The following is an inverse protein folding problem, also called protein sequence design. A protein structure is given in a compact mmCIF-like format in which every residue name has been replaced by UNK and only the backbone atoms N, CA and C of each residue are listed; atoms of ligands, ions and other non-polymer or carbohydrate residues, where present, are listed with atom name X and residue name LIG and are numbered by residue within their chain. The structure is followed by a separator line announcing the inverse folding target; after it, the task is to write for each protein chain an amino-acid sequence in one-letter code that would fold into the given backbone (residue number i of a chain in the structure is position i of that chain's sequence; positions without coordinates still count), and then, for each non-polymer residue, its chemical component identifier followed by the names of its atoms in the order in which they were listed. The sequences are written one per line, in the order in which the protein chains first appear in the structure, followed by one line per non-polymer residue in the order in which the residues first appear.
data_IF_681523745754
#
_entry.id   IF_681523745754
#
_cell.length_a   1.000
_cell.length_b   1.000
_cell.length_c   1.000
_cell.angle_alpha   90.00
_cell.angle_beta   90.00
_cell.angle_gamma   90.00
#
_symmetry.space_group_name_H-M   'P 1'
#
loop_
_entity.id
_entity.type
_entity.pdbx_description
1 polymer ?
#
# COMPACT_ATOMS: atom_id res chain seq x y z
N UNK A 1 3.19 24.97 -5.07
CA UNK A 1 3.44 23.99 -4.63
C UNK A 1 4.76 23.38 -5.30
N UNK A 2 5.84 22.86 -4.36
CA UNK A 2 7.35 22.54 -5.10
C UNK A 2 7.56 21.61 -5.52
N UNK A 3 7.96 21.07 -6.51
CA UNK A 3 8.09 19.55 -7.28
C UNK A 3 8.58 18.65 -6.53
N UNK A 4 10.06 19.04 -5.77
CA UNK A 4 10.19 18.28 -4.85
C UNK A 4 9.70 17.80 -4.14
N UNK A 5 8.44 18.10 -3.39
CA UNK A 5 7.30 17.10 -2.88
C UNK A 5 6.81 15.47 -3.63
N UNK A 6 6.65 16.18 -5.01
CA UNK A 6 6.24 15.28 -5.55
C UNK A 6 7.00 14.27 -6.20
N UNK A 7 8.49 14.74 -6.40
CA UNK A 7 9.67 13.57 -6.65
C UNK A 7 9.87 12.82 -4.96
N UNK A 8 9.83 13.75 -4.03
CA UNK A 8 9.68 12.52 -3.23
C UNK A 8 9.16 11.34 -2.48
N UNK A 9 7.65 11.62 -2.66
CA UNK A 9 6.71 10.39 -2.62
C UNK A 9 6.54 9.47 -3.73
N UNK A 10 7.32 10.48 -4.92
CA UNK A 10 7.49 9.76 -6.25
C UNK A 10 8.48 8.44 -5.87
N UNK A 11 9.36 8.90 -5.13
CA UNK A 11 11.03 7.97 -5.05
C UNK A 11 10.07 7.20 -3.59
N UNK A 12 9.67 7.27 -2.91
CA UNK A 12 9.26 6.08 -1.75
C UNK A 12 8.08 5.65 -2.43
N UNK A 13 7.17 5.70 -3.14
CA UNK A 13 6.28 5.02 -4.42
C UNK A 13 7.34 3.78 -4.94
N UNK A 14 8.56 4.06 -5.58
CA UNK A 14 8.77 3.13 -6.84
C UNK A 14 9.98 2.30 -5.43
N UNK A 15 10.58 2.69 -4.61
CA UNK A 15 11.49 1.80 -3.56
C UNK A 15 10.38 0.97 -3.20
N UNK A 16 9.16 1.30 -2.59
CA UNK A 16 8.11 0.17 -2.06
C UNK A 16 8.08 -0.86 -3.15
N UNK A 17 7.62 -0.21 -4.34
CA UNK A 17 7.14 -1.17 -5.54
C UNK A 17 8.46 -1.73 -5.65
N UNK A 18 9.88 -1.87 -5.67
CA UNK A 18 10.95 -2.08 -5.99
C UNK A 18 11.25 -3.24 -4.87
N UNK A 19 11.08 -3.10 -3.51
CA UNK A 19 11.20 -3.77 -2.60
C UNK A 19 9.98 -4.69 -2.59
N UNK A 20 8.87 -4.36 -2.99
CA UNK A 20 8.11 -5.75 -2.93
C UNK A 20 8.27 -6.72 -4.10
N UNK A 21 8.65 -6.25 -5.39
CA UNK A 21 9.23 -7.38 -6.17
C UNK A 21 10.17 -8.09 -5.93
N UNK A 22 11.29 -6.99 -5.22
CA UNK A 22 12.48 -7.87 -4.94
C UNK A 22 12.06 -9.32 -3.48
N UNK A 23 10.99 -8.59 -2.64
CA UNK A 23 10.59 -10.08 -1.52
C UNK A 23 9.71 -11.05 -2.42
N UNK A 24 8.78 -10.59 -3.64
CA UNK A 24 8.34 -11.40 -3.77
C UNK A 24 9.80 -12.89 -4.78
N UNK A 25 10.59 -11.89 -5.74
CA UNK A 25 11.87 -12.91 -6.28
C UNK A 25 12.08 -13.63 -5.41
N UNK A 26 12.51 -13.15 -4.10
CA UNK A 26 12.84 -13.82 -3.18
C UNK A 26 12.33 -15.45 -2.28
N UNK A 27 11.12 -14.80 -2.63
CA UNK A 27 9.76 -15.87 -2.21
C UNK A 27 10.16 -16.64 -3.13
N UNK A 28 9.83 -16.44 -4.63
CA UNK A 28 9.76 -17.60 -5.34
C UNK A 28 11.50 -18.19 -5.35
N UNK A 29 12.17 -17.48 -5.65
CA UNK A 29 13.84 -18.21 -5.64
C UNK A 29 13.84 -18.91 -4.02
N UNK A 30 13.40 -18.54 -3.17
CA UNK A 30 13.24 -19.45 -1.77
C UNK A 30 12.29 -20.76 -2.08
N UNK A 31 11.32 -21.04 -2.73
CA UNK A 31 10.24 -21.78 -3.05
C UNK A 31 11.01 -23.04 -4.39
N UNK A 32 11.60 -22.19 -5.44
CA UNK A 32 12.80 -22.71 -6.13
C UNK A 32 13.68 -23.81 -5.70
N UNK A 33 14.40 -22.84 -4.66
CA UNK A 33 15.99 -23.88 -4.73
C UNK A 33 15.29 -24.88 -3.37
N UNK A 34 14.36 -24.41 -2.13
CA UNK A 34 14.12 -24.96 -0.80
C UNK A 34 12.61 -25.75 -0.74
N UNK A 35 12.61 -25.86 -2.13
CA UNK A 35 10.83 -27.16 -1.86
C UNK A 35 10.27 -27.09 -0.68
N UNK A 36 11.45 -28.25 0.20
CA UNK A 36 10.88 -28.96 1.54
C UNK A 36 11.04 -27.65 3.04
N UNK A 37 11.29 -25.91 2.14
CA UNK A 37 11.71 -24.82 3.35
C UNK A 37 9.83 -24.41 3.42
N UNK A 38 9.07 -25.23 2.67
CA UNK A 38 7.85 -24.98 2.88
C UNK A 38 7.31 -26.02 4.14
N UNK A 39 6.89 -24.33 4.68
CA UNK A 39 6.30 -25.09 6.34
C UNK A 39 5.10 -26.07 6.10
N UNK A 40 5.88 -27.50 5.65
CA UNK A 40 4.40 -28.64 5.32
C UNK A 40 3.79 -28.57 6.69
N UNK A 41 2.95 -27.81 7.17
CA UNK A 41 1.86 -27.56 8.36
C UNK A 41 1.01 -27.66 7.82
N UNK A 42 -0.50 -28.46 8.22
CA UNK A 42 -1.63 -28.32 7.70
C UNK A 42 -2.47 -26.91 7.26
N UNK A 43 -2.45 -26.68 5.90
CA UNK A 43 -2.92 -25.01 5.75
C UNK A 43 -3.92 -24.63 6.93
N UNK A 44 -3.93 -23.83 7.62
CA UNK A 44 -4.76 -23.18 8.95
C UNK A 44 -5.64 -21.95 8.27
N UNK A 45 -6.93 -22.34 8.47
CA UNK A 45 -7.68 -21.56 8.29
C UNK A 45 -7.51 -20.31 8.94
N UNK A 46 -7.20 -20.31 10.16
CA UNK A 46 -7.29 -18.73 11.38
C UNK A 46 -5.99 -17.77 10.45
N UNK A 47 -4.83 -18.82 10.06
CA UNK A 47 -3.66 -17.84 8.99
C UNK A 47 -4.22 -17.56 8.13
N UNK A 48 -5.19 -18.11 7.09
CA UNK A 48 -5.69 -17.60 6.03
C UNK A 48 -6.50 -16.63 6.36
N UNK A 49 -7.33 -16.37 6.78
CA UNK A 49 -8.21 -15.68 7.21
C UNK A 49 -7.31 -14.23 7.73
N UNK A 50 -6.23 -14.45 8.83
CA UNK A 50 -5.51 -13.14 9.36
C UNK A 50 -4.89 -12.70 8.51
N UNK A 51 -4.08 -13.11 7.12
CA UNK A 51 -3.55 -12.86 6.24
C UNK A 51 -4.09 -11.99 5.33
N UNK A 52 -5.09 -12.45 4.58
CA UNK A 52 -5.88 -12.10 3.76
C UNK A 52 -6.75 -10.74 4.55
N UNK A 53 -7.05 -10.91 5.77
CA UNK A 53 -7.76 -9.11 6.63
C UNK A 53 -6.68 -8.20 6.67
N UNK A 54 -5.32 -8.58 7.45
CA UNK A 54 -4.25 -7.74 7.67
C UNK A 54 -3.92 -7.05 6.19
N UNK A 55 -3.79 -7.97 5.34
CA UNK A 55 -3.55 -7.75 3.83
C UNK A 55 -4.38 -6.29 3.30
N UNK A 56 -5.57 -6.48 3.25
CA UNK A 56 -7.37 -5.94 3.06
C UNK A 56 -7.25 -4.09 3.92
N UNK A 57 -7.00 -4.77 5.10
CA UNK A 57 -7.17 -3.68 5.78
C UNK A 57 -6.19 -2.38 5.70
N UNK A 58 -4.48 -2.97 5.68
CA UNK A 58 -3.48 -1.94 5.05
C UNK A 58 -3.06 -1.66 4.04
N UNK A 59 -3.80 -2.78 2.70
CA UNK A 59 -3.59 -2.22 1.42
C UNK A 59 -4.93 -1.99 1.13
N UNK A 60 -6.13 -1.47 1.49
CA UNK A 60 -7.12 -1.18 0.87
C UNK A 60 -8.15 -0.07 1.96
N UNK A 61 -8.56 -0.91 3.03
CA UNK A 61 -9.34 -0.05 4.32
C UNK A 61 -8.24 1.13 4.76
N UNK A 62 -7.46 1.09 5.37
CA UNK A 62 -6.83 2.33 5.74
C UNK A 62 -6.29 3.61 5.09
N UNK A 63 -5.92 3.46 4.04
CA UNK A 63 -5.68 3.87 2.49
C UNK A 63 -6.86 4.95 2.08
N UNK A 64 -8.25 4.17 1.95
CA UNK A 64 -9.40 4.82 1.77
C UNK A 64 -10.24 5.64 2.90
N UNK A 65 -10.22 5.15 4.53
CA UNK A 65 -10.18 5.69 5.10
C UNK A 65 -9.41 7.13 5.37
N UNK A 66 -7.93 7.17 5.39
CA UNK A 66 -7.36 8.11 5.32
C UNK A 66 -7.40 9.55 4.25
N UNK A 67 -7.97 8.78 3.23
CA UNK A 67 -8.09 9.92 2.01
C UNK A 67 -9.46 10.26 2.54
N UNK A 68 -10.29 9.62 2.75
CA UNK A 68 -11.66 10.41 3.05
C UNK A 68 -12.16 11.12 4.78
N UNK A 69 -10.67 10.89 5.37
CA UNK A 69 -10.74 11.76 6.54
C UNK A 69 -10.53 13.01 6.09
N UNK A 70 -8.91 13.06 5.14
CA UNK A 70 -8.50 14.21 5.12
C UNK A 70 -9.34 14.95 4.11
N UNK A 71 -10.21 14.00 3.13
CA UNK A 71 -11.07 14.78 2.61
C UNK A 71 -12.41 15.71 3.20
N UNK A 72 -12.69 15.24 4.31
CA UNK A 72 -13.68 15.53 5.27
C UNK A 72 -12.93 16.52 6.03
N UNK A 73 -11.69 16.96 6.34
CA UNK A 73 -11.02 18.13 6.85
C UNK A 73 -10.48 19.36 5.86
N UNK A 74 -10.49 18.70 4.50
CA UNK A 74 -10.49 19.77 3.60
C UNK A 74 -11.83 20.52 3.73
N UNK A 75 -12.91 20.03 3.02
CA UNK A 75 -14.33 20.20 3.16
C UNK A 75 -14.60 21.39 4.05
N UNK A 76 -14.73 21.19 5.34
CA UNK A 76 -14.39 22.07 6.40
C UNK A 76 -13.94 22.85 6.40
N UNK A 77 -12.42 22.98 5.86
CA UNK A 77 -11.36 24.17 5.96
C UNK A 77 -11.61 25.15 5.32
N UNK A 78 -12.50 24.49 3.72
CA UNK A 78 -12.57 25.09 2.45
C UNK A 78 -11.65 24.80 1.77
N UNK A 79 -10.48 23.92 1.80
CA UNK A 79 -9.63 22.83 1.31
C UNK A 79 -8.52 22.53 2.02
N UNK A 80 -7.15 22.20 1.92
CA UNK A 80 -6.72 20.94 2.19
C UNK A 80 -5.12 22.16 2.41
N UNK A 81 -4.88 22.05 3.11
CA UNK A 81 -2.88 22.64 3.36
C UNK A 81 -1.97 21.83 2.75
N UNK A 82 -0.98 21.93 2.16
CA UNK A 82 -0.04 21.11 1.39
C UNK A 82 0.72 20.25 2.35
N UNK A 83 0.97 20.50 3.52
CA UNK A 83 1.52 19.76 4.69
C UNK A 83 0.54 18.96 5.16
N UNK A 84 -0.89 18.53 5.37
CA UNK A 84 -1.46 17.94 5.52
C UNK A 84 -1.67 17.06 3.92
N UNK A 85 -1.68 17.43 2.83
CA UNK A 85 -2.03 16.55 1.57
C UNK A 85 -1.01 15.07 1.71
N UNK A 86 0.53 16.49 1.99
CA UNK A 86 1.91 15.43 1.88
C UNK A 86 1.76 14.63 3.06
N UNK A 87 1.48 14.66 4.22
CA UNK A 87 1.48 13.76 5.31
C UNK A 87 -0.02 13.13 4.90
N UNK A 88 -0.66 13.21 4.48
CA UNK A 88 -1.44 12.22 4.08
C UNK A 88 -1.07 10.82 2.94
N UNK A 89 -0.47 11.51 1.68
CA UNK A 89 0.48 10.58 0.67
C UNK A 89 1.14 9.41 1.75
N UNK A 90 1.57 9.92 2.36
CA UNK A 90 2.86 9.45 3.42
C UNK A 90 2.46 8.77 3.98
N UNK A 91 1.65 8.82 4.72
CA UNK A 91 0.68 7.47 5.93
C UNK A 91 0.03 6.30 4.80
N UNK A 92 -0.69 7.22 3.49
CA UNK A 92 -1.30 6.31 2.74
C UNK A 92 -0.17 5.23 2.13
N UNK A 93 0.66 5.63 1.96
CA UNK A 93 2.41 4.70 1.51
C UNK A 93 2.71 4.21 2.45
N UNK A 94 2.14 4.59 3.64
CA UNK A 94 2.81 3.63 4.67
C UNK A 94 2.00 2.67 5.18
N UNK A 95 0.90 2.78 4.76
CA UNK A 95 0.14 1.59 5.15
C UNK A 95 -0.39 0.53 4.21
N UNK A 96 -0.33 0.84 2.74
CA UNK A 96 -0.34 -0.03 1.97
C UNK A 96 1.35 -0.69 2.17
N UNK A 97 2.74 0.11 2.49
CA UNK A 97 3.72 -1.50 2.68
C UNK A 97 3.46 -2.09 3.79
N UNK A 98 2.97 -1.97 4.77
CA UNK A 98 2.19 -2.78 5.94
C UNK A 98 1.78 -3.64 5.04
N UNK A 99 0.46 -3.40 4.25
CA UNK A 99 -0.14 -4.37 3.95
C UNK A 99 0.77 -5.29 2.53
N UNK A 100 1.71 -5.08 2.05
CA UNK A 100 2.84 -5.68 1.33
C UNK A 100 3.52 -6.68 2.19
N UNK A 101 3.78 -5.91 3.48
CA UNK A 101 4.63 -6.75 4.02
C UNK A 101 3.95 -8.02 4.86
N UNK A 102 2.52 -7.97 4.88
CA UNK A 102 1.49 -8.75 5.27
C UNK A 102 1.65 -10.00 4.30
N UNK A 103 1.56 -9.06 2.86
CA UNK A 103 1.20 -10.31 1.78
C UNK A 103 2.65 -11.21 1.41
N UNK A 104 3.69 -10.62 1.68
CA UNK A 104 5.07 -10.92 1.76
C UNK A 104 5.14 -12.43 2.90
N UNK A 105 4.58 -11.89 4.14
CA UNK A 105 4.90 -12.73 5.47
C UNK A 105 3.99 -13.98 4.91
N UNK A 106 2.59 -13.77 4.35
CA UNK A 106 1.97 -14.99 4.02
C UNK A 106 2.35 -16.09 3.07
N UNK A 107 3.60 -15.96 2.16
CA UNK A 107 4.24 -16.82 1.93
C UNK A 107 4.93 -17.67 2.65
N UNK A 108 5.26 -17.84 4.28
CA UNK A 108 6.13 -18.21 5.34
C UNK A 108 4.84 -18.71 6.16
N UNK A 109 3.70 -18.89 5.63
CA UNK A 109 2.98 -19.36 6.87
C UNK A 109 1.74 -20.33 6.30
N UNK A 110 1.66 -21.27 6.91
CA UNK A 110 0.53 -22.41 6.23
C UNK A 110 -0.69 -21.62 5.90
N UNK A 111 -1.04 -21.49 4.65
CA UNK A 111 -2.25 -20.66 4.25
C UNK A 111 -2.78 -21.62 3.28
N UNK A 112 -4.62 -21.46 2.80
CA UNK A 112 -4.51 -22.07 2.07
C UNK A 112 -4.81 -21.56 0.78
N UNK A 113 -4.03 -21.93 -0.94
CA UNK A 113 -3.86 -21.31 -1.67
C UNK A 113 -4.64 -20.30 -2.28
N UNK A 114 -6.17 -20.67 -2.26
CA UNK A 114 -6.93 -19.39 -2.75
C UNK A 114 -6.56 -17.90 -1.65
N UNK A 115 -6.40 -18.39 -0.45
CA UNK A 115 -6.90 -17.19 0.45
C UNK A 115 -4.90 -16.93 0.08
N UNK A 116 -4.23 -17.61 0.08
CA UNK A 116 -2.91 -16.81 -0.76
C UNK A 116 -2.88 -16.08 -2.13
N UNK A 117 -3.66 -16.13 -3.15
CA UNK A 117 -3.95 -15.92 -4.26
C UNK A 117 -4.40 -14.07 -3.86
N UNK A 118 -5.98 -14.46 -2.97
CA UNK A 118 -6.31 -13.10 -2.55
C UNK A 118 -6.19 -12.15 -2.01
N UNK A 119 -4.92 -12.86 -1.17
CA UNK A 119 -3.77 -11.76 -0.09
C UNK A 119 -2.91 -11.03 -1.32
N UNK A 120 -2.31 -11.83 -1.97
CA UNK A 120 -1.50 -11.03 -3.31
C UNK A 120 -2.47 -10.25 -3.90
N UNK A 121 -3.29 -10.76 -4.36
CA UNK A 121 -4.02 -9.70 -5.63
C UNK A 121 -4.65 -8.54 -4.53
N UNK A 122 -5.08 -8.59 -3.81
CA UNK A 122 -4.92 -7.45 -2.93
C UNK A 122 -3.70 -6.67 -2.39
N UNK A 123 -2.74 -7.19 -2.45
CA UNK A 123 -1.08 -6.43 -1.81
C UNK A 123 -1.20 -5.56 -3.41
N UNK A 124 -1.38 -6.17 -4.64
CA UNK A 124 -0.78 -5.97 -5.67
C UNK A 124 -1.99 -4.16 -5.90
N UNK A 125 -3.10 -4.72 -6.06
CA UNK A 125 -3.98 -3.47 -5.93
C UNK A 125 -3.65 -2.67 -4.82
N UNK A 126 -3.40 -2.85 -3.78
CA UNK A 126 -2.49 -1.90 -3.14
C UNK A 126 -2.00 -0.78 -3.56
N UNK A 127 -0.95 -1.46 -4.17
CA UNK A 127 0.66 -0.75 -5.02
C UNK A 127 0.03 0.03 -6.04
N UNK A 128 -1.24 -0.38 -6.62
CA UNK A 128 -1.62 -0.11 -8.05
C UNK A 128 -2.54 1.62 -7.31
N UNK A 129 -3.25 1.57 -6.14
CA UNK A 129 -3.85 2.65 -5.57
C UNK A 129 -2.70 3.99 -5.46
N UNK A 130 -1.17 3.47 -5.09
CA UNK A 130 -0.27 4.89 -4.57
C UNK A 130 0.45 4.97 -5.99
N UNK A 131 -0.11 4.18 -7.12
CA UNK A 131 1.06 4.78 -8.11
C UNK A 131 1.30 6.06 -8.45
N UNK A 132 2.50 6.29 -8.84
CA UNK A 132 2.94 8.07 -8.74
C UNK A 132 2.80 8.49 -10.20
N UNK A 133 1.44 8.54 -10.50
CA UNK A 133 1.62 8.87 -11.90
C UNK A 133 1.55 10.51 -11.47
N UNK A 134 1.67 11.65 -12.51
CA UNK A 134 1.39 12.81 -12.62
C UNK A 134 0.39 13.46 -12.72
N UNK A 135 -0.52 12.85 -13.65
CA UNK A 135 -1.82 12.96 -13.53
C UNK A 135 -2.55 12.96 -12.91
N UNK A 136 -2.95 12.01 -12.23
CA UNK A 136 -3.68 10.98 -10.38
C UNK A 136 -3.08 11.95 -9.75
N UNK A 137 -1.71 12.44 -9.17
CA UNK A 137 -1.63 13.52 -8.00
C UNK A 137 -1.92 15.02 -8.71
N UNK A 138 -1.83 15.38 -9.76
CA UNK A 138 -2.93 16.98 -10.27
C UNK A 138 -3.96 16.78 -9.91
N UNK A 139 -5.04 15.36 -10.41
CA UNK A 139 -6.05 15.07 -10.20
C UNK A 139 -6.76 15.31 -9.00
N UNK A 140 -5.53 14.75 -7.95
CA UNK A 140 -5.75 14.94 -6.29
C UNK A 140 -5.72 16.01 -5.50
N UNK A 141 -4.94 16.81 -6.11
CA UNK A 141 -4.23 18.23 -5.96
C UNK A 141 -5.72 19.14 -6.28
N UNK A 142 -6.43 19.01 -7.28
CA UNK A 142 -7.93 19.37 -7.70
C UNK A 142 -9.03 19.08 -6.97
N UNK A 143 -9.02 17.80 -6.15
CA UNK A 143 -10.31 16.94 -6.25
C UNK A 143 -9.92 17.62 -4.32
N UNK A 144 -9.04 17.35 -3.87
CA UNK A 144 -8.84 17.77 -2.38
C UNK A 144 -8.61 19.32 -1.72
N UNK A 145 -9.11 20.19 -2.94
CA UNK A 145 -8.90 21.85 -2.93
C UNK A 145 -7.68 22.40 -2.42
N UNK A 146 -6.21 21.46 -2.46
CA UNK A 146 -5.04 21.90 -1.92
C UNK A 146 -4.75 23.44 -2.32
N UNK A 147 -4.58 24.19 -0.80
CA UNK A 147 -4.37 25.77 -0.76
C UNK A 147 -2.96 25.70 -0.60
N UNK A 148 -1.87 26.48 -2.07
CA UNK A 148 -0.94 26.84 -1.84
C UNK A 148 -0.60 27.55 -0.57
N UNK A 149 0.33 27.41 0.09
CA UNK A 149 1.01 28.27 1.22
C UNK A 149 1.74 29.54 0.65
N UNK A 150 1.62 29.79 -0.37
CA UNK A 150 2.21 31.08 -1.02
C UNK A 150 1.23 31.81 -1.26
N UNK A 151 -0.52 32.30 -0.93
CA UNK A 151 -0.96 33.11 -1.95
C UNK A 151 -1.06 33.68 -0.48
#
# INVERSE_FOLDING_TARGET
MDMSEFFRIRRQAYLMIALTIAGLLLVFLLHRFFPDASFAREANRVNSVIALLATTLFAIGFPILLRTGYFQKGAKSGGLHVSDFSRMKHLVGYSVGIGEICMLFAYYVPIYTYHLYLTVLVGIYGIYSIFPSKDTYKKELRSFGVLDDNA
#
